data_IF_853919393342
#
_entry.id   IF_853919393342
#
_cell.length_a   1.000
_cell.length_b   1.000
_cell.length_c   1.000
_cell.angle_alpha   90.00
_cell.angle_beta   90.00
_cell.angle_gamma   90.00
#
_symmetry.space_group_name_H-M   'P 1'
#
loop_
_entity.id
_entity.type
_entity.pdbx_description
1 polymer ?
#
# COMPACT_ATOMS: atom_id res chain seq x y z
N UNK A 1 15.87 -63.74 13.18
CA UNK A 1 15.93 -63.08 14.59
C UNK A 1 16.34 -62.23 14.22
N UNK A 2 16.15 -60.98 13.29
CA UNK A 2 16.20 -59.74 13.59
C UNK A 2 15.78 -58.21 14.01
N UNK A 3 15.69 -57.97 14.67
CA UNK A 3 14.86 -56.74 15.92
C UNK A 3 14.33 -55.55 15.23
N UNK A 4 12.88 -55.26 15.11
CA UNK A 4 12.64 -53.94 14.62
C UNK A 4 12.71 -53.09 16.25
N UNK A 5 13.35 -52.18 15.95
CA UNK A 5 13.29 -50.76 16.86
C UNK A 5 12.32 -50.17 17.14
N UNK A 6 11.53 -49.94 17.56
CA UNK A 6 10.30 -49.09 17.77
C UNK A 6 10.65 -47.75 17.96
N UNK A 7 10.77 -46.92 17.52
CA UNK A 7 10.98 -45.32 17.27
C UNK A 7 9.92 -44.19 17.62
N UNK A 8 10.02 -44.22 19.06
CA UNK A 8 9.18 -43.79 20.04
C UNK A 8 8.98 -41.99 19.97
N UNK A 9 7.71 -41.49 19.26
CA UNK A 9 7.74 -40.10 19.29
C UNK A 9 7.21 -39.53 20.47
N UNK A 10 8.16 -38.41 20.74
CA UNK A 10 7.69 -37.33 21.62
C UNK A 10 6.57 -36.53 21.79
N UNK A 11 5.71 -37.13 22.42
CA UNK A 11 3.91 -36.02 22.84
C UNK A 11 4.77 -34.20 22.88
N UNK A 12 3.18 -33.81 21.95
CA UNK A 12 3.94 -32.62 22.33
C UNK A 12 3.03 -32.08 23.64
N UNK A 13 3.92 -31.34 24.46
CA UNK A 13 3.57 -30.69 25.42
C UNK A 13 2.94 -29.13 25.94
N UNK A 14 1.59 -29.44 25.91
CA UNK A 14 0.27 -28.21 26.01
C UNK A 14 0.58 -27.31 26.72
N UNK A 15 1.61 -26.02 26.63
CA UNK A 15 1.76 -25.02 27.05
C UNK A 15 0.27 -24.22 26.89
N UNK A 16 -0.28 -24.00 28.61
CA UNK A 16 -1.29 -23.21 28.87
C UNK A 16 -1.12 -21.93 28.39
N UNK A 17 -1.47 -20.87 27.70
CA UNK A 17 -1.42 -19.56 27.27
C UNK A 17 -1.88 -18.66 28.40
N UNK A 18 -1.01 -17.75 28.82
CA UNK A 18 -1.59 -16.88 29.86
C UNK A 18 -2.77 -16.23 29.62
N UNK A 19 -3.14 -16.10 30.59
CA UNK A 19 -4.28 -15.13 30.49
C UNK A 19 -4.56 -14.02 30.64
N UNK A 20 -4.68 -13.50 29.82
CA UNK A 20 -4.29 -11.98 30.00
C UNK A 20 -6.12 -11.07 30.64
N UNK A 21 -5.99 -10.75 31.26
CA UNK A 21 -7.12 -9.94 32.37
C UNK A 21 -7.46 -8.74 31.40
N UNK A 22 -8.26 -8.69 30.73
CA UNK A 22 -8.95 -7.25 29.74
C UNK A 22 -9.32 -6.81 31.27
N UNK A 23 -8.44 -5.72 31.63
CA UNK A 23 -9.27 -4.70 32.66
C UNK A 23 -10.48 -3.74 31.68
N UNK A 24 -11.25 -3.99 32.17
CA UNK A 24 -12.31 -3.08 31.77
C UNK A 24 -12.33 -1.80 32.08
N UNK A 25 -12.30 -0.54 31.08
CA UNK A 25 -11.75 0.73 32.15
C UNK A 25 -13.45 1.18 31.82
N UNK A 26 -13.74 1.76 32.83
CA UNK A 26 -15.01 2.87 32.85
C UNK A 26 -14.86 3.73 32.07
N UNK A 27 -15.96 4.00 31.05
CA UNK A 27 -16.28 4.87 30.48
C UNK A 27 -16.63 6.02 30.85
N UNK A 28 -15.44 6.86 31.34
CA UNK A 28 -16.41 8.36 31.73
C UNK A 28 -16.61 9.32 30.67
N UNK A 29 -17.88 8.81 29.86
CA UNK A 29 -18.26 10.24 28.97
C UNK A 29 -18.50 11.63 29.98
N UNK A 30 -17.46 12.32 29.72
CA UNK A 30 -18.35 13.85 29.85
C UNK A 30 -17.11 14.50 29.12
N UNK A 31 -18.20 15.00 28.32
CA UNK A 31 -17.59 15.94 26.96
C UNK A 31 -17.33 17.46 27.60
N UNK A 32 -16.45 18.15 28.01
CA UNK A 32 -16.33 19.76 28.09
C UNK A 32 -16.52 20.45 26.55
N UNK A 33 -17.40 21.22 26.94
CA UNK A 33 -17.67 22.28 25.59
C UNK A 33 -16.59 22.45 24.98
N UNK A 34 -16.10 22.11 23.65
CA UNK A 34 -15.13 23.65 22.52
C UNK A 34 -15.18 24.37 22.50
N UNK A 35 -14.20 25.06 22.59
CA UNK A 35 -14.48 27.07 22.82
C UNK A 35 -14.47 27.72 21.27
N UNK A 36 -13.94 26.60 20.72
CA UNK A 36 -13.83 26.94 18.68
C UNK A 36 -15.26 27.37 18.33
N UNK A 37 -15.23 28.48 17.85
CA UNK A 37 -16.41 29.32 16.68
C UNK A 37 -16.72 28.34 15.40
N UNK A 38 -17.94 27.73 15.39
CA UNK A 38 -18.40 27.07 14.45
C UNK A 38 -18.41 28.23 13.08
N UNK A 39 -17.29 27.08 12.56
CA UNK A 39 -17.11 27.94 10.73
C UNK A 39 -18.91 27.35 10.05
N UNK A 40 -18.89 28.84 9.17
CA UNK A 40 -20.30 28.32 9.09
C UNK A 40 -20.00 27.84 7.58
N UNK A 41 -20.71 26.91 7.07
CA UNK A 41 -20.80 26.16 6.07
C UNK A 41 -21.28 27.18 4.79
N UNK A 42 -20.43 27.13 4.03
CA UNK A 42 -21.05 27.99 2.68
C UNK A 42 -21.07 27.04 1.92
N UNK A 43 -22.33 26.63 1.62
CA UNK A 43 -22.95 25.88 0.87
C UNK A 43 -22.74 26.65 -0.51
N UNK A 44 -21.47 26.27 -1.67
CA UNK A 44 -21.46 26.57 -2.81
C UNK A 44 -22.53 25.44 -3.66
N UNK A 45 -23.42 25.84 -3.41
CA UNK A 45 -24.90 25.50 -4.42
C UNK A 45 -23.79 25.69 -6.21
N UNK A 46 -23.35 24.57 -6.69
CA UNK A 46 -23.26 24.82 -8.14
C UNK A 46 -24.31 24.24 -9.04
N UNK A 47 -25.07 25.59 -9.63
CA UNK A 47 -25.83 25.16 -10.23
C UNK A 47 -25.44 24.45 -11.21
N UNK A 48 -26.29 23.72 -11.93
CA UNK A 48 -26.83 23.08 -13.39
C UNK A 48 -25.65 24.06 -14.61
N UNK A 49 -24.74 24.10 -15.11
CA UNK A 49 -25.33 24.52 -16.62
C UNK A 49 -25.08 23.46 -17.71
N UNK A 50 -26.48 23.63 -18.13
CA UNK A 50 -26.83 22.59 -19.64
C UNK A 50 -25.93 23.83 -20.64
N UNK A 51 -25.40 22.91 -21.54
CA UNK A 51 -24.52 23.56 -22.70
C UNK A 51 -25.02 22.84 -23.66
N UNK A 52 -24.88 23.04 -24.70
CA UNK A 52 -26.17 22.36 -26.40
C UNK A 52 -24.79 21.99 -26.47
N UNK A 53 -25.27 20.48 -26.93
CA UNK A 53 -24.68 20.06 -28.62
C UNK A 53 -24.91 20.78 -29.41
N UNK A 54 -23.10 20.86 -30.19
CA UNK A 54 -23.50 20.58 -32.08
C UNK A 54 -22.78 19.70 -32.45
N UNK A 55 -24.13 18.97 -33.24
CA UNK A 55 -24.00 17.91 -34.41
C UNK A 55 -22.76 18.25 -35.19
N UNK A 56 -22.11 16.76 -36.16
CA UNK A 56 -21.73 16.87 -37.36
C UNK A 56 -20.08 17.33 -37.13
N UNK A 57 -19.46 15.62 -37.99
CA UNK A 57 -18.60 15.65 -38.40
C UNK A 57 -18.40 13.82 -39.00
N UNK A 58 -18.93 13.57 -39.65
CA UNK A 58 -18.95 12.24 -40.36
C UNK A 58 -17.20 12.21 -40.54
N UNK A 59 -16.85 11.79 -40.42
CA UNK A 59 -15.23 10.96 -40.87
C UNK A 59 -15.73 9.28 -41.00
N UNK A 60 -15.88 9.35 -42.06
CA UNK A 60 -15.85 7.87 -42.81
C UNK A 60 -13.91 7.64 -43.00
N UNK A 61 -13.57 6.49 -42.30
CA UNK A 61 -12.12 5.78 -42.80
C UNK A 61 -12.24 5.07 -42.94
N UNK A 62 -11.87 4.05 -44.28
CA UNK A 62 -11.99 2.90 -44.57
C UNK A 62 -10.62 3.08 -44.56
N UNK A 63 -9.67 1.81 -43.76
CA UNK A 63 -8.69 1.57 -44.03
C UNK A 63 -8.71 -0.04 -43.08
N UNK A 64 -9.17 -1.55 -44.89
CA UNK A 64 -8.52 -2.12 -44.00
C UNK A 64 -7.44 -2.44 -43.96
N UNK A 65 -6.47 -2.60 -43.00
CA UNK A 65 -5.25 -3.53 -42.75
C UNK A 65 -4.94 -4.61 -42.46
N UNK A 66 -5.00 -5.91 -43.11
CA UNK A 66 -4.78 -7.12 -42.70
C UNK A 66 -3.47 -7.39 -43.27
N UNK A 67 -2.93 -7.53 -41.70
CA UNK A 67 -1.58 -8.52 -41.90
C UNK A 67 -1.17 -8.47 -40.37
N UNK A 68 -0.78 -10.21 -40.29
CA UNK A 68 -0.15 -10.92 -39.44
C UNK A 68 -0.22 -11.30 -37.92
N UNK A 69 -1.44 -12.26 -38.22
CA UNK A 69 -1.25 -13.68 -37.11
C UNK A 69 0.10 -13.83 -36.18
N UNK A 70 0.22 -12.92 -35.04
CA UNK A 70 0.88 -14.03 -34.13
C UNK A 70 1.02 -13.21 -32.32
N UNK A 71 0.28 -12.61 -32.54
CA UNK A 71 -0.44 -11.50 -31.29
C UNK A 71 -1.22 -12.45 -30.68
N UNK A 72 -2.15 -13.50 -30.97
CA UNK A 72 -3.09 -14.07 -29.89
C UNK A 72 -2.57 -14.93 -29.38
N UNK A 73 -1.52 -15.55 -28.77
CA UNK A 73 -1.17 -16.16 -27.86
C UNK A 73 -0.99 -15.62 -26.59
N UNK A 74 -0.89 -14.13 -26.53
CA UNK A 74 -0.44 -13.72 -24.92
C UNK A 74 -1.76 -13.58 -24.24
N UNK A 75 -2.60 -12.96 -25.13
CA UNK A 75 -4.05 -12.59 -24.58
C UNK A 75 -5.01 -13.59 -23.99
N UNK A 76 -4.66 -14.97 -24.25
CA UNK A 76 -5.38 -15.49 -23.54
C UNK A 76 -4.93 -16.20 -22.16
N UNK A 77 -3.40 -15.89 -21.61
CA UNK A 77 -2.66 -16.09 -20.62
C UNK A 77 -3.37 -15.15 -19.91
N UNK A 78 -3.79 -14.12 -19.99
CA UNK A 78 -4.45 -12.69 -18.81
C UNK A 78 -5.31 -13.04 -18.39
N UNK A 79 -6.38 -13.65 -19.27
CA UNK A 79 -7.91 -13.88 -18.71
C UNK A 79 -7.67 -15.37 -17.72
N UNK A 80 -6.97 -15.76 -17.40
CA UNK A 80 -7.02 -16.90 -16.15
C UNK A 80 -6.07 -16.80 -15.30
N UNK A 81 -5.46 -14.85 -15.06
CA UNK A 81 -5.45 -14.23 -13.90
C UNK A 81 -6.33 -13.76 -12.77
N UNK A 82 -6.22 -13.61 -11.75
CA UNK A 82 -6.79 -13.47 -10.43
C UNK A 82 -6.81 -11.85 -10.74
N UNK A 83 -8.30 -11.19 -10.57
CA UNK A 83 -8.30 -10.03 -11.28
C UNK A 83 -8.50 -9.14 -9.71
N UNK A 84 -8.26 -7.88 -10.01
CA UNK A 84 -8.11 -6.80 -8.56
C UNK A 84 -9.93 -7.23 -8.35
N UNK A 85 -9.65 -6.84 -6.90
CA UNK A 85 -11.04 -7.19 -6.62
C UNK A 85 -11.59 -5.50 -6.44
N UNK A 86 -12.72 -5.33 -6.37
CA UNK A 86 -13.43 -3.69 -6.41
C UNK A 86 -13.19 -3.23 -5.21
N UNK A 87 -13.06 -1.59 -5.32
CA UNK A 87 -12.73 -1.27 -4.02
C UNK A 87 -10.81 -0.59 -3.94
N UNK A 88 -10.83 0.28 -2.95
CA UNK A 88 -9.93 1.10 -2.61
C UNK A 88 -9.14 -0.20 -1.30
N UNK A 89 -7.61 -0.06 -1.39
CA UNK A 89 -6.82 -1.43 -0.89
C UNK A 89 -6.98 -0.32 0.46
N UNK A 90 -7.21 -0.96 1.70
CA UNK A 90 -6.94 -0.37 2.91
C UNK A 90 -8.30 0.34 3.31
N UNK A 91 -9.55 0.37 3.03
CA UNK A 91 -10.85 1.10 3.60
C UNK A 91 -11.76 0.07 3.86
N UNK A 92 -11.53 -0.87 4.77
CA UNK A 92 -12.59 -1.47 5.54
C UNK A 92 -13.78 -1.22 6.17
N UNK A 93 -15.20 -1.95 5.25
CA UNK A 93 -16.34 -1.20 5.67
C UNK A 93 -16.67 0.04 4.71
N UNK A 94 -15.79 0.33 3.65
CA UNK A 94 -16.48 1.56 2.77
C UNK A 94 -16.46 1.41 1.33
N UNK A 95 -16.35 -0.18 1.08
CA UNK A 95 -16.66 -0.58 -0.03
C UNK A 95 -14.85 -0.58 -0.65
N UNK A 96 -14.23 -0.68 0.15
CA UNK A 96 -13.14 -1.41 0.00
C UNK A 96 -12.45 -2.82 0.98
N UNK A 97 -11.36 -3.39 0.28
CA UNK A 97 -10.93 -4.48 0.93
C UNK A 97 -9.72 -4.46 1.80
N UNK A 98 -9.48 -5.37 2.50
CA UNK A 98 -8.39 -5.81 3.27
C UNK A 98 -6.97 -6.42 2.24
N UNK A 99 -5.43 -6.51 2.14
CA UNK A 99 -4.76 -7.09 0.82
C UNK A 99 -4.94 -8.61 1.63
N UNK A 100 -4.90 -8.78 2.72
CA UNK A 100 -4.81 -9.94 3.52
C UNK A 100 -6.20 -11.06 2.93
N UNK A 101 -7.39 -10.51 2.49
CA UNK A 101 -8.09 -10.73 2.36
C UNK A 101 -8.46 -11.36 1.28
N UNK A 102 -8.23 -10.19 0.30
CA UNK A 102 -8.13 -10.16 -0.86
C UNK A 102 -6.74 -11.93 -1.69
N UNK A 103 -5.83 -11.61 -0.99
CA UNK A 103 -4.76 -12.58 -1.46
C UNK A 103 -5.37 -14.38 -1.25
N UNK A 104 -5.98 -14.20 0.06
CA UNK A 104 -6.68 -15.48 1.00
C UNK A 104 -5.80 -15.94 1.23
N UNK A 105 -4.46 -15.84 1.25
CA UNK A 105 -3.17 -16.39 1.78
C UNK A 105 -3.20 -16.93 3.56
N UNK A 106 -2.71 -17.98 3.61
CA UNK A 106 -2.43 -18.50 5.34
C UNK A 106 -1.32 -17.31 6.04
N UNK A 107 -1.87 -16.96 7.06
CA UNK A 107 -1.06 -15.54 7.82
C UNK A 107 0.19 -15.42 7.52
N UNK A 108 1.03 -16.83 7.94
CA UNK A 108 2.32 -17.12 7.72
C UNK A 108 3.10 -16.26 6.20
N UNK A 109 2.08 -17.39 5.21
CA UNK A 109 2.76 -16.63 3.92
C UNK A 109 2.78 -15.33 3.62
N UNK A 110 1.57 -14.00 3.72
CA UNK A 110 1.19 -13.15 4.19
C UNK A 110 1.99 -11.94 5.00
N UNK A 111 2.67 -12.91 6.29
CA UNK A 111 3.55 -11.82 6.89
C UNK A 111 4.62 -11.95 5.83
N UNK A 112 4.94 -13.18 5.70
CA UNK A 112 6.40 -13.30 5.07
C UNK A 112 6.52 -12.27 3.62
N UNK A 113 5.70 -12.44 2.65
CA UNK A 113 5.12 -11.36 1.82
C UNK A 113 5.31 -10.16 1.75
N UNK A 114 4.45 -9.60 3.46
CA UNK A 114 4.68 -8.33 3.64
C UNK A 114 5.70 -7.56 4.01
N UNK A 115 6.51 -8.42 4.52
CA UNK A 115 7.79 -8.12 5.14
C UNK A 115 9.24 -7.94 3.67
N UNK A 116 8.98 -8.90 3.39
CA UNK A 116 9.91 -9.00 1.73
C UNK A 116 9.65 -7.28 0.98
N UNK A 117 8.03 -7.76 0.83
CA UNK A 117 8.22 -6.20 0.06
C UNK A 117 7.92 -4.81 0.96
N UNK A 118 8.13 -4.76 2.11
CA UNK A 118 8.13 -3.95 2.83
C UNK A 118 9.76 -3.85 2.87
N UNK A 119 10.89 -4.62 2.65
CA UNK A 119 12.37 -4.58 2.77
C UNK A 119 12.54 -3.94 1.23
N UNK A 120 11.63 -4.48 -0.04
CA UNK A 120 12.02 -4.16 -1.63
C UNK A 120 11.74 -2.97 -1.57
N UNK A 121 10.40 -2.20 -0.94
CA UNK A 121 10.28 -1.09 -0.65
C UNK A 121 11.18 0.21 -0.36
N UNK A 122 11.46 -0.23 0.60
CA UNK A 122 12.36 0.38 1.57
C UNK A 122 14.07 0.35 0.92
N UNK A 123 14.42 -0.94 0.12
CA UNK A 123 15.88 -0.87 -0.79
C UNK A 123 15.39 0.22 -2.12
N UNK A 124 14.67 0.18 -2.45
CA UNK A 124 14.63 0.82 -3.98
C UNK A 124 13.42 2.10 -3.73
N UNK A 125 12.68 2.33 -3.03
CA UNK A 125 11.97 3.65 -3.23
C UNK A 125 12.16 4.57 -1.52
N UNK A 126 12.93 4.37 -0.50
CA UNK A 126 12.97 5.10 0.13
C UNK A 126 14.27 6.02 -0.09
N UNK A 127 13.74 7.39 -0.12
CA UNK A 127 15.05 8.77 -0.80
C UNK A 127 16.18 9.15 0.68
N UNK A 128 15.53 8.37 2.01
CA UNK A 128 16.28 8.67 2.92
C UNK A 128 18.00 7.76 3.43
N UNK A 129 17.86 6.99 2.57
CA UNK A 129 18.90 6.05 2.44
C UNK A 129 19.68 6.27 1.25
N UNK A 130 19.13 6.76 0.25
CA UNK A 130 19.64 7.18 -0.68
C UNK A 130 20.96 8.28 -0.70
N UNK A 131 20.33 8.96 0.35
CA UNK A 131 20.91 10.29 0.61
C UNK A 131 22.33 10.13 1.22
N UNK A 132 22.09 8.94 2.11
CA UNK A 132 23.18 8.29 2.63
C UNK A 132 24.31 7.60 1.60
N UNK A 133 23.81 6.63 0.73
CA UNK A 133 24.77 6.03 -0.40
C UNK A 133 25.34 7.53 -1.51
N UNK A 134 24.85 8.23 -1.63
CA UNK A 134 25.62 9.25 -2.46
C UNK A 134 26.89 10.23 -1.53
N UNK A 135 27.24 9.56 -0.52
CA UNK A 135 29.11 10.25 -0.48
C UNK A 135 30.09 9.40 -1.09
N UNK A 136 29.58 8.05 -1.77
CA UNK A 136 30.65 7.87 -2.73
C UNK A 136 29.79 7.95 -4.63
N UNK A 137 30.84 8.94 -5.05
CA UNK A 137 30.46 8.89 -6.47
C UNK A 137 29.37 8.52 -6.91
N UNK A 138 27.91 9.31 -7.54
CA UNK A 138 26.98 8.85 -7.95
C UNK A 138 27.07 7.80 -9.76
N UNK A 139 27.26 6.70 -9.33
CA UNK A 139 26.97 5.59 -10.55
C UNK A 139 25.70 6.21 -11.06
N UNK A 140 25.29 6.02 -12.56
CA UNK A 140 24.23 6.54 -12.96
C UNK A 140 23.03 6.00 -13.20
N UNK A 141 23.42 4.61 -12.67
CA UNK A 141 22.52 3.50 -12.12
C UNK A 141 21.28 3.60 -11.31
N UNK A 142 21.63 4.39 -9.99
CA UNK A 142 20.69 3.97 -8.82
C UNK A 142 19.78 5.62 -8.72
N UNK A 143 18.91 5.56 -9.45
CA UNK A 143 17.80 6.95 -9.52
C UNK A 143 17.00 5.62 -8.52
N UNK A 144 17.07 6.56 -7.24
CA UNK A 144 16.07 6.61 -5.77
C UNK A 144 14.60 7.49 -6.19
N UNK A 145 13.94 6.54 -6.20
CA UNK A 145 12.60 7.41 -5.87
C UNK A 145 12.12 8.22 -4.66
N UNK A 146 11.42 9.69 -5.28
CA UNK A 146 11.42 10.36 -3.90
C UNK A 146 9.62 10.16 -3.49
N UNK A 147 10.03 9.90 -2.07
CA UNK A 147 9.09 9.18 -0.80
C UNK A 147 7.96 10.47 -0.39
N UNK A 148 8.50 11.77 -1.19
CA UNK A 148 7.61 12.56 -0.95
C UNK A 148 6.43 12.82 -1.88
N UNK A 149 6.40 12.11 -2.95
CA UNK A 149 5.77 12.06 -4.12
C UNK A 149 4.60 11.06 -4.14
N UNK A 150 3.70 11.20 -5.18
CA UNK A 150 2.55 10.40 -5.14
C UNK A 150 2.96 8.92 -5.94
N UNK A 151 2.53 7.44 -5.97
CA UNK A 151 2.79 6.15 -6.72
C UNK A 151 2.61 7.09 -8.32
N UNK A 152 1.77 7.46 -8.71
CA UNK A 152 1.76 8.25 -9.90
C UNK A 152 2.49 9.16 -10.80
N UNK A 153 3.67 9.67 -9.49
CA UNK A 153 4.29 10.33 -9.77
C UNK A 153 5.75 9.78 -9.48
N UNK A 154 5.70 8.15 -9.59
CA UNK A 154 7.05 7.66 -9.45
C UNK A 154 7.65 7.21 -10.64
N UNK A 155 9.05 6.81 -11.19
CA UNK A 155 9.70 6.17 -11.90
C UNK A 155 8.43 4.75 -12.71
N UNK A 156 8.31 4.59 -13.88
CA UNK A 156 8.15 3.50 -14.26
C UNK A 156 9.11 2.02 -13.78
N UNK A 157 10.03 2.51 -14.77
CA UNK A 157 11.45 2.02 -14.18
C UNK A 157 11.38 0.98 -12.79
N UNK A 158 11.62 1.81 -11.89
CA UNK A 158 12.09 1.58 -10.43
C UNK A 158 10.66 0.70 -9.69
N UNK A 159 8.86 1.11 -10.36
CA UNK A 159 8.30 0.14 -9.80
C UNK A 159 8.41 -1.18 -10.85
N UNK A 160 8.42 -0.99 -11.69
CA UNK A 160 8.93 -2.65 -12.52
C UNK A 160 9.83 -3.27 -12.28
N UNK A 161 11.34 -2.26 -11.62
CA UNK A 161 12.23 -3.80 -10.49
C UNK A 161 11.28 -3.98 -9.32
N UNK A 162 10.89 -3.14 -8.58
CA UNK A 162 10.60 -4.38 -7.51
C UNK A 162 9.65 -5.07 -7.73
N UNK A 163 8.47 -5.00 -8.62
CA UNK A 163 7.33 -6.20 -9.29
C UNK A 163 8.71 -7.46 -9.73
N UNK A 164 9.40 -7.08 -10.47
CA UNK A 164 10.69 -8.20 -10.89
C UNK A 164 10.81 -9.22 -9.63
N UNK A 165 11.28 -8.40 -8.54
CA UNK A 165 12.27 -8.50 -7.82
C UNK A 165 11.29 -9.74 -6.64
N UNK A 166 9.51 -8.78 -6.59
CA UNK A 166 9.11 -9.24 -5.93
C UNK A 166 8.86 -10.62 -6.43
N UNK A 167 8.30 -10.65 -7.77
CA UNK A 167 7.90 -12.13 -8.74
C UNK A 167 9.10 -13.17 -8.62
N UNK A 168 10.48 -12.99 -8.63
CA UNK A 168 11.76 -13.83 -8.61
C UNK A 168 11.49 -14.53 -6.69
N UNK A 169 10.89 -13.36 -6.11
CA UNK A 169 10.83 -13.89 -4.11
C UNK A 169 9.50 -14.11 -3.94
N UNK A 170 8.28 -14.50 -4.85
CA UNK A 170 6.97 -15.13 -4.98
C UNK A 170 6.34 -14.81 -6.42
N UNK A 171 6.79 -16.37 -6.56
CA UNK A 171 6.22 -17.04 -8.53
C UNK A 171 4.53 -17.00 -8.12
N UNK A 172 3.76 -17.39 -7.02
CA UNK A 172 2.69 -17.19 -7.04
C UNK A 172 1.51 -15.71 -7.61
N UNK A 173 2.77 -14.76 -7.91
CA UNK A 173 2.45 -13.40 -7.80
C UNK A 173 2.03 -13.41 -9.13
N UNK A 174 2.70 -14.27 -10.13
CA UNK A 174 2.20 -14.03 -11.67
C UNK A 174 0.82 -14.86 -12.13
N UNK A 175 0.12 -15.23 -10.88
CA UNK A 175 -1.20 -15.82 -10.89
C UNK A 175 -2.60 -14.52 -11.20
N UNK A 176 -1.72 -13.41 -10.75
CA UNK A 176 -2.51 -12.02 -10.50
C UNK A 176 -2.30 -11.25 -11.66
N UNK A 177 -3.25 -10.79 -11.89
CA UNK A 177 -3.37 -9.42 -13.08
C UNK A 177 -3.03 -8.18 -12.60
N UNK A 178 -2.22 -8.19 -13.70
CA UNK A 178 -1.11 -6.65 -13.55
C UNK A 178 -0.29 -6.91 -12.32
N UNK A 179 0.03 -7.50 -11.41
CA UNK A 179 0.54 -7.95 -10.14
C UNK A 179 0.30 -6.68 -9.19
N UNK A 180 -1.65 -6.50 -9.04
CA UNK A 180 -1.79 -6.12 -8.59
C UNK A 180 -1.95 -5.72 -6.75
N UNK A 181 -1.44 -7.33 -6.52
CA UNK A 181 -0.83 -7.40 -5.11
C UNK A 181 0.28 -6.39 -4.59
N UNK A 182 1.01 -6.41 -5.58
CA UNK A 182 2.39 -5.44 -5.18
C UNK A 182 2.30 -4.16 -5.45
N UNK A 183 1.54 -3.81 -6.44
CA UNK A 183 1.32 -2.36 -7.17
C UNK A 183 0.48 -1.67 -5.20
N UNK A 184 -0.93 -2.68 -4.94
CA UNK A 184 -1.27 -2.12 -3.67
C UNK A 184 -0.70 -1.94 -2.40
N UNK A 185 0.33 -3.14 -2.34
CA UNK A 185 1.49 -2.79 -1.29
C UNK A 185 2.20 -1.65 -1.55
N UNK A 186 2.66 -1.12 -2.52
CA UNK A 186 3.63 -0.52 -3.06
C UNK A 186 3.00 1.07 -2.42
N UNK A 187 1.19 1.51 -3.23
CA UNK A 187 0.79 2.70 -2.91
C UNK A 187 0.24 2.89 -1.47
N UNK A 188 -0.14 1.52 -0.67
CA UNK A 188 -0.39 1.88 0.96
C UNK A 188 1.04 2.28 1.37
N UNK A 189 2.07 1.67 1.27
CA UNK A 189 3.86 2.31 1.86
C UNK A 189 3.79 3.62 1.61
N UNK A 190 3.60 4.38 0.31
CA UNK A 190 3.37 5.68 -0.08
C UNK A 190 2.95 6.49 0.56
N UNK A 191 1.38 6.00 0.47
CA UNK A 191 0.54 6.85 1.11
C UNK A 191 0.44 7.00 2.93
N UNK A 192 1.29 5.91 3.28
CA UNK A 192 1.40 5.92 4.46
C UNK A 192 2.66 6.59 4.80
N UNK A 193 4.04 6.44 4.18
CA UNK A 193 5.20 7.70 4.15
C UNK A 193 4.79 8.88 4.39
N UNK A 194 4.37 9.14 2.91
CA UNK A 194 4.13 10.31 2.40
C UNK A 194 3.16 11.27 3.29
N UNK A 195 1.88 10.55 3.74
CA UNK A 195 1.23 11.64 5.12
C UNK A 195 2.00 11.45 6.29
N UNK A 196 2.96 11.11 6.51
CA UNK A 196 3.64 10.88 7.91
C UNK A 196 4.65 12.14 7.96
N UNK A 197 5.10 12.12 7.25
CA UNK A 197 6.05 13.14 6.57
C UNK A 197 5.52 14.66 6.47
N UNK A 198 4.29 14.82 5.76
CA UNK A 198 3.48 16.16 6.14
C UNK A 198 3.02 15.90 7.63
N UNK A 199 3.20 15.35 8.14
CA UNK A 199 3.11 15.45 10.20
C UNK A 199 3.80 15.92 10.76
N UNK A 200 4.85 15.76 10.44
CA UNK A 200 6.18 15.87 11.22
C UNK A 200 6.60 17.11 10.76
N UNK A 201 6.17 17.64 8.98
CA UNK A 201 6.82 19.09 9.27
C UNK A 201 5.68 20.07 9.98
N UNK A 202 4.32 19.61 9.60
CA UNK A 202 3.35 20.91 10.35
C UNK A 202 3.53 20.31 11.97
N UNK A 203 3.86 19.64 12.82
CA UNK A 203 4.36 19.39 14.16
C UNK A 203 5.92 20.09 14.27
N UNK A 204 6.67 20.43 13.50
CA UNK A 204 7.62 21.11 13.70
C UNK A 204 7.37 22.66 13.44
N UNK A 205 6.09 23.27 12.99
CA UNK A 205 5.81 24.53 12.58
C UNK A 205 4.66 24.99 13.97
N UNK A 206 4.62 24.22 14.64
CA UNK A 206 3.48 24.79 15.81
C UNK A 206 3.83 24.67 16.82
N UNK A 207 5.54 24.83 17.04
CA UNK A 207 6.26 24.48 18.78
C UNK A 207 5.65 24.86 19.64
N UNK A 208 4.96 24.78 20.40
CA UNK A 208 4.57 25.09 21.52
C UNK A 208 5.35 25.25 23.10
N UNK A 209 6.08 26.14 23.02
CA UNK A 209 7.42 26.51 23.83
C UNK A 209 6.38 25.94 25.28
N UNK A 210 6.31 25.02 26.22
CA UNK A 210 6.23 24.35 27.69
C UNK A 210 6.92 25.29 28.50
N UNK A 211 6.34 26.86 28.72
CA UNK A 211 6.95 27.39 29.79
C UNK A 211 7.31 26.71 31.29
N UNK A 212 8.17 26.48 31.74
CA UNK A 212 8.49 25.75 32.91
C UNK A 212 8.27 26.79 33.85
N UNK A 213 7.12 26.44 34.85
CA UNK A 213 7.50 27.63 35.99
C UNK A 213 8.05 27.13 36.98
N UNK A 214 8.81 27.81 37.85
CA UNK A 214 9.38 27.25 38.78
C UNK A 214 8.51 27.44 40.20
N UNK A 215 8.30 26.09 41.17
CA UNK A 215 8.17 26.14 41.99
C UNK A 215 8.78 27.31 43.32
N UNK A 216 7.95 28.05 43.88
CA UNK A 216 9.24 28.58 44.79
C UNK A 216 8.32 27.77 46.28
N UNK A 217 9.45 27.88 46.68
CA UNK A 217 10.13 26.90 48.06
C UNK A 217 9.29 28.92 49.21
#
# INVERSE_FOLDING_TARGET
MLITDEILLPKPKNTLAPEFKLAVRPSKNTHPSSPYPKRVSLERSRSRSRTPIPSDSSGSFDSLSDSDSSTLAASLSEDSKIPKPAGEPSRPGRGGYTLREALDWSPKAYTKFKNSMHHLIEEHLDTTKCASIRRSVPRYDEVCLDTTKCASSQSPILLKTVCDKAVDAFPDLENYSEFWPVNDMIMMRLKYTSGRARQKEAGMVTGKSKKHTPKKS
#
